data_IF_753089772440
#
_entry.id   IF_753089772440
#
_cell.length_a   1.000
_cell.length_b   1.000
_cell.length_c   1.000
_cell.angle_alpha   90.00
_cell.angle_beta   90.00
_cell.angle_gamma   90.00
#
_symmetry.space_group_name_H-M   'P 1'
#
loop_
_entity.id
_entity.type
_entity.pdbx_description
1 polymer ?
#
# COMPACT_ATOMS: atom_id res chain seq x y z
N UNK A 1 42.73 10.15 -7.57
CA UNK A 1 42.29 11.41 -7.13
C UNK A 1 40.65 11.50 -8.24
N UNK A 2 39.48 11.21 -6.88
CA UNK A 2 38.21 10.81 -7.19
C UNK A 2 38.00 11.99 -7.45
N UNK A 3 37.08 12.46 -8.76
CA UNK A 3 36.13 13.05 -9.52
C UNK A 3 35.26 13.05 -8.72
N UNK A 4 34.89 14.60 -7.82
CA UNK A 4 33.39 14.59 -7.02
C UNK A 4 32.72 14.83 -8.36
N UNK A 5 31.62 14.28 -9.18
CA UNK A 5 30.85 14.30 -9.74
C UNK A 5 30.00 15.74 -9.20
N UNK A 6 29.78 16.53 -9.68
CA UNK A 6 28.52 18.07 -9.14
C UNK A 6 27.25 17.50 -9.00
N UNK A 7 26.67 17.62 -7.78
CA UNK A 7 25.28 17.61 -7.88
C UNK A 7 24.27 18.51 -8.42
N UNK A 8 24.18 17.85 -9.72
CA UNK A 8 22.70 18.60 -10.68
C UNK A 8 21.45 18.28 -9.82
N UNK A 9 21.27 19.47 -9.44
CA UNK A 9 19.94 19.89 -8.79
C UNK A 9 19.01 19.53 -9.27
N UNK A 10 18.21 18.38 -9.17
CA UNK A 10 16.79 18.55 -10.57
C UNK A 10 16.50 20.32 -10.87
N UNK A 11 15.76 20.20 -11.67
CA UNK A 11 14.78 21.34 -12.25
C UNK A 11 13.78 21.34 -10.80
N UNK A 12 13.04 20.75 -10.82
CA UNK A 12 11.92 20.59 -9.56
C UNK A 12 12.96 21.36 -8.14
N UNK A 13 14.09 20.61 -7.72
CA UNK A 13 14.73 21.58 -6.84
C UNK A 13 15.23 22.55 -6.60
N UNK A 14 15.45 23.39 -7.94
CA UNK A 14 15.98 24.75 -8.34
C UNK A 14 14.28 25.73 -8.03
N UNK A 15 13.45 24.70 -8.54
CA UNK A 15 12.12 26.15 -8.45
C UNK A 15 11.60 25.79 -7.38
N UNK A 16 11.17 24.65 -6.31
CA UNK A 16 11.21 24.46 -4.83
C UNK A 16 12.16 25.28 -4.50
N UNK A 17 13.40 25.57 -4.39
CA UNK A 17 14.29 26.18 -3.75
C UNK A 17 13.71 27.81 -4.30
N UNK A 18 14.16 28.30 -5.85
CA UNK A 18 13.09 29.45 -6.12
C UNK A 18 12.11 30.15 -5.33
N UNK A 19 11.24 29.30 -4.96
CA UNK A 19 9.87 29.57 -4.92
C UNK A 19 10.31 29.36 -3.45
N UNK A 20 10.56 29.00 -2.82
CA UNK A 20 11.18 29.15 -0.87
C UNK A 20 12.05 30.28 -0.73
N UNK A 21 12.75 30.49 -1.44
CA UNK A 21 13.50 31.67 -1.00
C UNK A 21 12.66 33.37 -1.42
N UNK A 22 11.77 33.25 -2.17
CA UNK A 22 10.70 34.37 -2.24
C UNK A 22 9.72 34.63 -0.74
N UNK A 23 9.28 33.16 0.27
CA UNK A 23 8.80 33.07 0.96
C UNK A 23 9.49 32.84 2.37
N UNK A 24 10.52 33.30 3.15
CA UNK A 24 10.80 33.37 4.18
C UNK A 24 10.05 32.38 5.08
N UNK A 25 10.09 31.47 5.80
CA UNK A 25 10.64 31.04 6.76
C UNK A 25 9.63 30.35 7.69
N UNK A 26 8.19 30.18 7.38
CA UNK A 26 6.92 29.93 7.85
C UNK A 26 6.05 28.41 7.67
N UNK A 27 5.98 28.07 6.43
CA UNK A 27 4.90 27.56 5.75
C UNK A 27 5.49 26.67 5.15
N UNK A 28 6.66 26.68 4.69
CA UNK A 28 7.75 25.83 3.96
C UNK A 28 8.16 24.25 4.71
N UNK A 29 8.36 24.45 6.09
CA UNK A 29 8.38 23.66 7.13
C UNK A 29 7.85 23.03 8.00
N UNK A 30 6.64 23.23 7.39
CA UNK A 30 5.36 23.08 8.42
C UNK A 30 5.31 21.20 8.18
N UNK A 31 5.54 20.76 9.42
CA UNK A 31 5.01 19.48 9.66
C UNK A 31 4.52 19.22 11.20
N UNK A 32 3.10 19.72 11.01
CA UNK A 32 2.65 19.22 12.69
C UNK A 32 1.72 18.24 12.71
N UNK A 33 2.72 17.04 12.41
CA UNK A 33 2.67 15.48 12.47
C UNK A 33 3.25 15.62 14.00
N UNK A 34 2.52 14.87 14.86
CA UNK A 34 2.19 14.31 16.12
C UNK A 34 2.36 13.33 16.49
N UNK A 35 3.44 12.48 16.84
CA UNK A 35 3.41 11.37 16.72
C UNK A 35 2.36 10.93 18.38
N UNK A 36 2.12 11.50 19.06
CA UNK A 36 1.32 11.53 19.92
C UNK A 36 -0.33 11.49 19.80
N UNK A 37 -0.31 12.02 19.26
CA UNK A 37 -1.95 12.40 17.95
C UNK A 37 -2.17 11.51 17.28
N UNK A 38 -1.11 10.70 16.34
CA UNK A 38 -1.08 9.70 15.14
C UNK A 38 -1.15 8.31 16.30
N UNK A 39 -0.54 8.21 17.66
CA UNK A 39 -0.82 7.29 18.45
C UNK A 39 -2.17 7.33 19.29
N UNK A 40 -2.53 8.11 19.10
CA UNK A 40 -3.74 8.48 19.98
C UNK A 40 -4.81 7.91 19.12
N UNK A 41 -5.21 8.27 18.20
CA UNK A 41 -6.18 8.42 16.37
C UNK A 41 -6.24 7.16 16.15
N UNK A 42 -4.33 5.97 16.34
CA UNK A 42 -4.68 4.76 16.38
C UNK A 42 -5.08 3.85 17.08
N UNK A 43 -4.91 4.05 18.57
CA UNK A 43 -5.14 3.75 19.38
C UNK A 43 -6.76 3.52 19.95
N UNK A 44 -7.50 4.77 19.51
CA UNK A 44 -9.27 4.60 19.08
C UNK A 44 -9.36 3.70 18.30
N UNK A 45 -8.64 3.86 17.04
CA UNK A 45 -9.36 2.97 15.75
C UNK A 45 -9.39 1.28 16.20
N UNK A 46 -7.95 1.26 16.73
CA UNK A 46 -7.39 -0.07 17.20
C UNK A 46 -8.63 -0.58 18.72
N UNK A 47 -8.96 -0.14 19.22
CA UNK A 47 -9.88 -0.34 20.72
C UNK A 47 -10.91 -0.84 20.32
N UNK A 48 -11.59 0.02 19.11
CA UNK A 48 -13.00 -0.33 18.64
C UNK A 48 -12.74 -1.21 18.05
N UNK A 49 -12.06 -1.83 16.76
CA UNK A 49 -11.69 -3.30 15.94
C UNK A 49 -10.99 -4.39 16.60
N UNK A 50 -10.32 -4.41 17.59
CA UNK A 50 -9.81 -5.41 18.31
C UNK A 50 -10.41 -5.90 19.59
N UNK A 51 -11.11 -6.70 19.57
CA UNK A 51 -12.09 -6.75 21.19
C UNK A 51 -11.46 -7.45 22.52
N UNK A 52 -9.97 -8.21 21.81
CA UNK A 52 -9.14 -8.23 22.83
C UNK A 52 -8.02 -7.63 23.36
N UNK A 53 -7.09 -7.77 24.44
CA UNK A 53 -5.78 -6.99 24.83
C UNK A 53 -5.07 -7.08 23.78
N UNK A 54 -4.53 -5.74 23.37
CA UNK A 54 -3.24 -5.51 22.38
C UNK A 54 -1.97 -4.50 23.37
N UNK A 55 -1.58 -4.92 22.58
CA UNK A 55 -0.01 -3.86 23.10
C UNK A 55 0.44 -2.94 21.52
N UNK A 56 0.83 -1.76 22.55
CA UNK A 56 1.29 -0.93 20.79
C UNK A 56 2.87 -0.38 21.38
N UNK A 57 3.86 -1.22 20.40
CA UNK A 57 4.73 -1.00 20.87
C UNK A 57 5.65 -0.51 20.26
N UNK A 58 7.20 -0.55 19.62
CA UNK A 58 7.64 -0.01 18.52
C UNK A 58 8.87 -0.74 18.04
N UNK A 59 8.86 -1.71 17.50
CA UNK A 59 10.25 -2.56 17.50
C UNK A 59 11.43 -2.18 15.79
N UNK A 60 12.03 -1.41 16.28
CA UNK A 60 12.85 -0.83 15.13
C UNK A 60 12.64 0.12 14.25
N UNK A 61 11.83 1.18 15.43
CA UNK A 61 11.52 2.19 14.50
C UNK A 61 10.03 2.06 13.63
N UNK A 62 9.50 0.98 13.92
CA UNK A 62 8.21 0.21 12.82
C UNK A 62 7.24 0.78 14.04
N UNK A 63 5.91 0.62 14.16
CA UNK A 63 4.69 1.03 15.04
C UNK A 63 4.07 -0.85 14.55
N UNK A 64 4.32 -1.36 16.07
CA UNK A 64 3.79 -2.59 16.19
C UNK A 64 2.91 -3.07 17.42
N UNK A 65 1.84 -3.20 16.56
CA UNK A 65 0.33 -4.08 17.29
C UNK A 65 0.68 -5.73 17.37
N UNK A 66 0.58 -5.77 18.93
CA UNK A 66 1.02 -7.19 19.53
C UNK A 66 -0.40 -7.59 19.82
N UNK A 67 -0.96 -8.38 19.17
CA UNK A 67 -2.41 -8.92 20.03
C UNK A 67 -1.80 -10.82 20.30
N UNK A 68 -1.58 -10.98 21.42
CA UNK A 68 -1.35 -12.38 22.42
C UNK A 68 -1.96 -13.17 21.72
N UNK A 69 -1.70 -14.23 21.31
CA UNK A 69 -2.70 -15.21 21.32
C UNK A 69 -3.10 -15.79 22.54
N UNK A 70 -3.75 -16.07 22.98
CA UNK A 70 -4.91 -16.24 23.88
C UNK A 70 -4.73 -18.29 24.40
N UNK A 71 -4.31 -18.90 23.42
CA UNK A 71 -3.79 -20.30 23.05
C UNK A 71 -2.52 -20.66 23.13
N UNK A 72 -2.18 -20.75 24.16
CA UNK A 72 -0.67 -20.78 25.07
C UNK A 72 0.23 -22.42 24.02
N UNK A 73 -0.92 -23.49 24.04
CA UNK A 73 -0.72 -24.12 22.71
C UNK A 73 -0.06 -24.16 21.80
N UNK A 74 -1.72 -23.31 20.98
CA UNK A 74 -1.33 -23.19 19.61
C UNK A 74 -0.20 -21.86 19.43
N UNK A 75 -0.08 -21.54 20.76
CA UNK A 75 1.22 -20.25 20.26
C UNK A 75 2.55 -21.32 19.87
N UNK A 76 2.78 -22.33 21.11
CA UNK A 76 3.71 -23.22 21.08
C UNK A 76 4.39 -23.73 19.90
N UNK A 77 3.10 -23.70 19.27
CA UNK A 77 3.21 -24.89 18.02
C UNK A 77 2.99 -23.89 16.48
N UNK A 78 3.24 -22.42 16.63
CA UNK A 78 3.22 -21.66 15.51
C UNK A 78 4.37 -21.33 15.00
N UNK A 79 4.56 -22.39 13.70
CA UNK A 79 5.55 -22.65 12.54
C UNK A 79 5.39 -21.90 11.46
N UNK A 80 4.18 -20.67 11.65
CA UNK A 80 4.12 -20.14 10.23
C UNK A 80 4.23 -18.58 10.20
N UNK A 81 4.89 -17.60 9.53
CA UNK A 81 4.93 -16.44 9.14
C UNK A 81 3.86 -16.42 8.20
N UNK A 82 2.57 -15.50 8.22
CA UNK A 82 1.36 -15.23 7.50
C UNK A 82 2.04 -13.52 7.72
N UNK A 83 2.17 -13.07 5.81
CA UNK A 83 2.48 -11.58 5.01
C UNK A 83 0.86 -11.34 4.74
N UNK A 84 0.58 -10.57 4.88
CA UNK A 84 -0.56 -10.25 4.53
C UNK A 84 -0.54 -8.53 4.53
N UNK A 85 -1.31 -7.83 3.11
CA UNK A 85 -0.72 -6.47 2.51
C UNK A 85 -2.07 -5.36 3.36
N UNK A 86 -1.66 -4.09 3.86
CA UNK A 86 -2.71 -3.04 4.26
C UNK A 86 -3.10 -1.63 3.57
N UNK A 87 -4.05 -1.14 4.14
CA UNK A 87 -5.10 -0.17 3.31
C UNK A 87 -4.32 1.19 3.48
N UNK A 88 -3.89 1.76 2.53
CA UNK A 88 -3.95 3.62 2.88
C UNK A 88 -2.62 3.61 3.47
N UNK A 89 -1.62 3.01 3.42
CA UNK A 89 -0.84 3.09 5.00
C UNK A 89 0.70 4.09 4.04
N UNK A 90 0.37 5.32 4.51
CA UNK A 90 1.61 6.10 4.80
C UNK A 90 2.81 5.13 4.44
N UNK A 91 4.13 5.61 4.06
CA UNK A 91 4.89 4.87 4.03
C UNK A 91 4.74 3.15 3.48
N UNK A 92 5.00 3.00 2.08
CA UNK A 92 5.51 2.29 0.99
C UNK A 92 4.22 0.98 1.02
N UNK A 93 3.59 1.11 1.56
CA UNK A 93 2.63 -0.40 1.89
C UNK A 93 2.02 -1.33 0.33
N UNK A 94 2.23 -0.22 -0.74
CA UNK A 94 1.46 -0.85 -1.96
C UNK A 94 2.85 -1.81 -2.35
N UNK A 95 4.02 -1.86 -1.70
CA UNK A 95 4.86 -2.10 -2.58
C UNK A 95 5.51 -3.88 -1.31
N UNK A 96 4.34 -3.53 -0.11
CA UNK A 96 4.40 -4.86 0.66
C UNK A 96 4.35 -6.09 0.11
N UNK A 97 3.19 -6.30 -0.99
CA UNK A 97 3.45 -7.38 -2.09
C UNK A 97 4.92 -7.82 -2.60
N UNK A 98 5.16 -6.82 -3.29
CA UNK A 98 6.96 -7.24 -3.79
C UNK A 98 8.08 -7.57 -2.45
N UNK A 99 7.89 -7.26 -1.20
CA UNK A 99 8.55 -7.33 -0.02
C UNK A 99 8.29 -8.48 0.34
N UNK A 100 7.24 -8.90 0.57
CA UNK A 100 6.86 -10.17 1.36
C UNK A 100 7.14 -11.21 0.14
N UNK A 101 6.89 -11.23 -0.95
CA UNK A 101 7.22 -12.32 -1.65
C UNK A 101 8.85 -12.36 -1.71
N UNK A 102 9.26 -11.27 -2.09
CA UNK A 102 11.02 -11.08 -2.04
C UNK A 102 11.19 -11.84 -0.70
N UNK A 103 10.71 -11.96 0.36
CA UNK A 103 11.38 -11.99 1.67
C UNK A 103 11.00 -13.52 1.68
N UNK A 104 10.13 -13.83 1.13
CA UNK A 104 9.30 -15.62 1.60
C UNK A 104 9.85 -16.28 0.41
N UNK A 105 10.41 -16.06 -0.63
CA UNK A 105 11.47 -16.49 -1.69
C UNK A 105 13.09 -16.96 -1.27
N UNK A 106 13.33 -15.44 -0.59
CA UNK A 106 14.54 -16.12 0.10
C UNK A 106 14.81 -16.99 1.84
N UNK A 107 13.56 -16.53 2.49
CA UNK A 107 13.27 -17.32 3.59
C UNK A 107 11.86 -18.37 3.26
N UNK A 108 12.21 -19.56 2.46
CA UNK A 108 10.61 -20.68 2.25
C UNK A 108 10.70 -21.06 3.51
N UNK A 109 11.19 -21.13 4.44
CA UNK A 109 10.93 -21.98 5.93
C UNK A 109 10.20 -21.76 6.82
N UNK A 110 8.75 -21.77 6.67
CA UNK A 110 8.23 -21.11 8.09
C UNK A 110 7.52 -20.12 7.62
N UNK A 111 6.79 -20.09 6.33
CA UNK A 111 6.22 -18.49 5.53
C UNK A 111 5.30 -19.28 5.29
N UNK A 112 3.95 -18.95 4.98
CA UNK A 112 2.76 -18.70 4.39
C UNK A 112 2.57 -17.49 3.21
N UNK A 113 2.51 -17.52 2.05
CA UNK A 113 2.22 -16.34 1.55
C UNK A 113 1.25 -15.78 0.95
N UNK A 114 0.32 -14.91 1.31
CA UNK A 114 -1.04 -14.74 1.22
C UNK A 114 -0.84 -13.28 0.34
N UNK A 115 -1.04 -12.98 -1.03
CA UNK A 115 -1.09 -12.06 -1.53
C UNK A 115 -2.44 -11.68 -1.75
N UNK A 116 -3.09 -10.76 -0.74
CA UNK A 116 -4.42 -9.96 -0.99
C UNK A 116 -4.13 -8.94 -1.68
N UNK A 117 -4.89 -8.46 -3.14
CA UNK A 117 -4.76 -7.47 -4.21
C UNK A 117 -3.83 -6.81 -4.57
N UNK A 118 -2.63 -7.94 -4.72
CA UNK A 118 -1.19 -7.74 -4.99
C UNK A 118 -0.99 -6.38 -6.59
N UNK A 119 -0.47 -5.17 -6.32
CA UNK A 119 0.01 -4.68 -7.19
C UNK A 119 0.94 -5.13 -8.12
N UNK A 120 1.42 -4.77 -8.87
CA UNK A 120 2.33 -5.27 -9.80
C UNK A 120 2.56 -6.45 -10.49
N UNK A 121 1.63 -7.21 -10.47
CA UNK A 121 1.61 -8.83 -10.73
C UNK A 121 1.97 -8.79 -12.24
N UNK A 122 1.50 -8.30 -13.03
CA UNK A 122 2.05 -8.47 -14.78
C UNK A 122 2.79 -7.06 -14.78
N UNK A 123 3.88 -7.79 -16.01
CA UNK A 123 4.60 -6.96 -16.99
C UNK A 123 3.72 -5.62 -16.70
N UNK A 124 4.73 -4.28 -17.17
CA UNK A 124 3.49 -3.05 -17.85
C UNK A 124 3.33 -3.53 -19.20
N UNK A 125 2.22 -2.58 -19.30
CA UNK A 125 1.58 -2.60 -20.92
C UNK A 125 2.61 -2.38 -21.94
N UNK A 126 2.89 -2.58 -23.28
CA UNK A 126 3.69 -2.02 -24.13
C UNK A 126 3.19 -0.77 -24.16
N UNK A 127 4.32 0.32 -25.01
CA UNK A 127 4.21 1.63 -24.76
C UNK A 127 3.22 1.70 -25.92
N UNK A 128 2.08 2.62 -25.88
CA UNK A 128 0.87 2.69 -26.82
C UNK A 128 2.10 3.46 -28.18
N UNK A 129 1.75 3.13 -29.60
CA UNK A 129 2.03 3.67 -30.57
C UNK A 129 2.23 5.23 -30.50
N UNK A 130 2.90 5.58 -30.74
CA UNK A 130 2.63 7.53 -30.79
C UNK A 130 2.19 7.93 -31.83
N UNK A 131 1.87 6.75 -32.99
CA UNK A 131 0.68 7.21 -33.90
C UNK A 131 -0.50 7.14 -33.45
N UNK A 132 -0.76 6.37 -32.60
CA UNK A 132 -2.52 6.05 -32.53
C UNK A 132 -2.49 7.29 -31.64
N UNK A 133 -4.46 7.20 -31.83
CA UNK A 133 -5.48 8.46 -31.07
C UNK A 133 -5.28 8.46 -30.00
N UNK A 134 -4.92 7.14 -29.25
CA UNK A 134 -4.86 6.95 -27.95
C UNK A 134 -3.61 7.47 -27.49
N UNK A 135 -2.55 7.28 -28.46
CA UNK A 135 -1.44 8.00 -27.34
C UNK A 135 -1.16 9.11 -28.01
N UNK A 136 -1.68 10.28 -29.01
CA UNK A 136 -2.13 11.58 -29.13
C UNK A 136 -3.31 12.27 -28.15
N UNK A 137 -3.87 11.46 -27.97
CA UNK A 137 -4.96 11.91 -27.04
C UNK A 137 -4.16 11.96 -25.46
N UNK A 138 -3.80 10.84 -25.33
CA UNK A 138 -3.07 10.85 -23.86
C UNK A 138 -1.97 12.02 -23.85
N UNK A 139 -0.77 12.13 -24.86
CA UNK A 139 -0.55 13.35 -25.20
C UNK A 139 -0.64 14.87 -24.66
N UNK A 140 -1.76 15.47 -25.72
CA UNK A 140 -2.62 16.36 -25.64
C UNK A 140 -2.86 16.56 -23.97
N UNK A 141 -3.19 15.56 -22.93
CA UNK A 141 -3.32 16.00 -21.80
C UNK A 141 -2.74 16.54 -20.89
N UNK A 142 -2.11 17.99 -21.08
CA UNK A 142 -1.78 18.75 -20.21
C UNK A 142 -1.33 18.43 -18.72
N UNK A 143 -2.67 18.17 -18.24
CA UNK A 143 -2.79 17.90 -16.59
C UNK A 143 -2.16 16.52 -16.29
N UNK A 144 -2.30 15.71 -17.44
CA UNK A 144 -1.84 14.15 -17.02
C UNK A 144 0.00 14.18 -17.23
N UNK A 145 0.48 14.96 -17.92
CA UNK A 145 1.63 15.23 -18.31
C UNK A 145 2.46 15.76 -16.82
N UNK A 146 1.97 17.09 -16.42
CA UNK A 146 2.08 17.75 -15.23
C UNK A 146 2.24 16.45 -14.25
N UNK A 147 0.93 15.57 -13.89
CA UNK A 147 1.48 14.52 -12.91
C UNK A 147 1.89 13.48 -13.23
N UNK A 148 2.41 12.70 -13.82
CA UNK A 148 3.16 12.22 -14.27
C UNK A 148 4.83 12.48 -14.10
N UNK A 149 5.23 13.84 -14.72
CA UNK A 149 6.58 14.37 -13.93
C UNK A 149 6.35 14.53 -12.97
N UNK A 150 5.31 15.07 -12.08
CA UNK A 150 5.48 15.44 -10.88
C UNK A 150 5.74 13.69 -9.87
N UNK A 151 4.82 13.09 -9.96
CA UNK A 151 5.05 11.36 -9.93
C UNK A 151 6.61 11.08 -10.22
N UNK A 152 7.31 11.10 -11.36
CA UNK A 152 8.72 11.14 -11.96
C UNK A 152 10.03 11.74 -11.01
N UNK A 153 9.35 12.99 -10.49
CA UNK A 153 10.12 14.07 -9.42
C UNK A 153 10.07 13.75 -8.15
N UNK A 154 9.15 12.59 -8.04
CA UNK A 154 9.21 12.08 -6.56
C UNK A 154 7.93 13.21 -5.61
N UNK A 155 6.97 13.78 -6.31
CA UNK A 155 5.66 14.67 -5.82
C UNK A 155 5.12 13.40 -5.85
N UNK A 156 4.25 13.44 -4.66
CA UNK A 156 3.63 12.07 -3.94
C UNK A 156 2.50 13.00 -3.48
N UNK A 157 0.65 12.29 -3.40
CA UNK A 157 0.15 12.81 -2.64
C UNK A 157 -0.16 13.51 -0.96
N UNK A 158 1.24 12.59 -0.26
CA UNK A 158 1.62 13.40 0.42
C UNK A 158 2.61 14.49 0.99
N UNK A 159 2.81 14.18 -0.56
CA UNK A 159 3.97 15.56 -0.11
C UNK A 159 3.46 17.01 -0.56
N UNK A 160 1.96 16.83 -1.53
CA UNK A 160 0.90 17.70 -1.21
C UNK A 160 0.31 17.97 0.09
N UNK A 161 -0.07 16.98 0.84
CA UNK A 161 -0.62 17.21 1.92
C UNK A 161 0.01 18.01 2.77
N UNK A 162 1.71 17.47 2.67
CA UNK A 162 2.55 18.20 3.83
C UNK A 162 2.77 20.08 3.29
N UNK A 163 2.41 20.20 1.97
CA UNK A 163 2.91 21.39 1.21
C UNK A 163 2.11 22.35 1.78
N UNK A 164 0.63 21.63 1.56
CA UNK A 164 -1.01 22.78 1.85
C UNK A 164 -0.65 23.37 3.16
N UNK A 165 0.18 23.28 4.66
CA UNK A 165 0.69 23.19 5.86
C UNK A 165 -0.95 23.45 6.61
N UNK A 166 -1.21 24.23 6.94
CA UNK A 166 -2.45 24.06 8.17
C UNK A 166 -4.00 23.78 7.57
N UNK A 167 -4.03 23.72 6.09
CA UNK A 167 -4.92 22.89 5.57
C UNK A 167 -4.92 21.65 5.29
N UNK A 168 -3.81 21.01 5.63
CA UNK A 168 -3.53 19.45 5.32
C UNK A 168 -4.59 18.40 6.04
N UNK A 169 -4.99 18.61 7.24
CA UNK A 169 -5.79 18.04 7.74
C UNK A 169 -7.23 17.62 7.12
N UNK A 170 -7.65 18.84 6.71
CA UNK A 170 -9.30 18.74 5.99
C UNK A 170 -9.08 17.79 4.63
N UNK A 171 -7.40 18.51 4.11
CA UNK A 171 -7.58 17.94 2.29
C UNK A 171 -7.75 16.83 3.00
N UNK A 172 -6.56 16.05 4.04
CA UNK A 172 -7.10 14.11 3.53
C UNK A 172 -7.37 14.08 4.27
N UNK A 173 -8.54 14.73 4.90
CA UNK A 173 -10.52 14.77 5.44
C UNK A 173 -11.23 13.89 4.14
N UNK A 174 -11.21 15.20 3.54
CA UNK A 174 -11.61 15.31 2.01
C UNK A 174 -11.32 14.33 1.35
N UNK A 175 -10.23 13.88 1.01
CA UNK A 175 -9.85 12.58 0.56
C UNK A 175 -10.32 11.56 0.90
N UNK A 176 -10.50 10.84 2.22
CA UNK A 176 -10.82 10.20 2.96
C UNK A 176 -12.39 9.95 2.52
N UNK A 177 -13.12 11.17 3.04
CA UNK A 177 -14.65 10.61 2.55
C UNK A 177 -14.69 10.58 1.30
N UNK A 178 -14.27 11.22 0.14
CA UNK A 178 -14.43 10.75 -1.30
C UNK A 178 -14.44 9.55 -1.82
N UNK A 179 -12.92 8.71 -0.75
CA UNK A 179 -12.53 7.61 -1.43
C UNK A 179 -13.39 6.52 -1.00
N UNK A 180 -13.86 6.63 0.21
CA UNK A 180 -15.46 5.79 1.20
C UNK A 180 -16.49 6.11 0.21
N UNK A 181 -16.83 6.79 -0.51
CA UNK A 181 -18.00 7.57 -1.06
C UNK A 181 -17.66 6.38 -2.43
N UNK A 182 -16.72 6.26 -3.17
CA UNK A 182 -16.61 5.12 -4.15
C UNK A 182 -16.83 3.59 -3.33
N UNK A 183 -16.82 3.49 -2.27
CA UNK A 183 -16.79 1.82 -1.63
C UNK A 183 -18.46 1.55 -1.40
N UNK A 184 -18.49 0.26 -1.69
CA UNK A 184 -20.19 -0.27 -1.82
C UNK A 184 -20.93 0.26 -0.59
N UNK A 185 -21.80 0.02 -0.68
CA UNK A 185 -23.41 0.68 -0.09
C UNK A 185 -22.79 -0.24 1.55
N UNK A 186 -22.80 -1.54 1.40
CA UNK A 186 -22.61 -2.51 2.35
C UNK A 186 -20.65 -2.87 3.08
N UNK A 187 -20.41 -1.79 2.41
CA UNK A 187 -18.51 -1.73 2.85
C UNK A 187 -18.79 -1.24 4.67
N UNK A 188 -17.75 -2.23 5.31
CA UNK A 188 -17.69 -1.37 6.77
C UNK A 188 -17.06 0.40 7.14
N UNK A 189 -16.93 0.75 5.74
CA UNK A 189 -16.51 1.97 5.50
C UNK A 189 -17.48 2.79 5.68
N UNK A 190 -18.75 2.08 5.05
CA UNK A 190 -19.93 3.33 5.54
C UNK A 190 -20.86 2.35 6.31
N UNK A 191 -20.59 1.78 7.34
CA UNK A 191 -22.07 1.02 8.02
C UNK A 191 -21.81 1.93 9.36
N UNK A 192 -21.06 2.87 9.68
CA UNK A 192 -20.35 3.33 11.13
C UNK A 192 -19.33 2.54 11.93
N UNK A 193 -19.14 1.92 11.68
CA UNK A 193 -17.96 0.88 12.72
C UNK A 193 -16.95 1.60 12.74
N UNK A 194 -16.33 2.20 11.66
CA UNK A 194 -14.71 2.89 11.61
C UNK A 194 -15.26 4.63 11.58
N UNK A 195 -14.99 5.38 12.47
CA UNK A 195 -14.78 6.74 12.62
C UNK A 195 -14.00 7.44 11.71
N UNK A 196 -14.88 8.46 10.79
CA UNK A 196 -13.88 8.86 9.39
C UNK A 196 -12.82 10.31 9.64
N UNK A 197 -13.38 10.86 10.90
CA UNK A 197 -12.48 11.46 11.82
C UNK A 197 -11.17 11.23 12.26
N UNK A 198 -11.75 10.34 12.54
CA UNK A 198 -10.31 9.65 13.54
C UNK A 198 -9.33 8.66 12.39
N UNK A 199 -10.29 8.51 11.38
CA UNK A 199 -9.46 7.57 10.25
C UNK A 199 -8.87 8.34 9.74
N UNK A 200 -9.21 9.94 9.66
CA UNK A 200 -8.41 11.01 8.64
C UNK A 200 -7.67 11.70 9.31
N UNK A 201 -7.79 11.91 10.74
CA UNK A 201 -6.59 12.38 11.71
C UNK A 201 -5.58 11.69 11.30
N UNK A 202 -5.72 9.99 11.73
CA UNK A 202 -4.33 8.88 11.61
C UNK A 202 -3.79 9.48 10.56
N UNK A 203 -4.58 9.57 9.32
CA UNK A 203 -4.30 9.62 7.26
C UNK A 203 -3.13 10.74 7.52
N UNK A 204 -3.86 11.13 7.76
CA UNK A 204 -2.99 12.77 8.38
C UNK A 204 -1.58 12.84 8.78
N UNK A 205 -1.56 12.48 9.74
CA UNK A 205 -0.65 12.59 11.01
C UNK A 205 0.12 11.45 10.29
N UNK A 206 0.31 10.49 9.46
CA UNK A 206 0.69 9.02 9.18
C UNK A 206 1.50 10.27 7.46
N UNK A 207 0.38 10.96 7.02
CA UNK A 207 1.35 11.13 5.61
C UNK A 207 1.68 12.40 5.62
N UNK A 208 1.50 13.32 6.90
CA UNK A 208 2.69 14.52 7.17
C UNK A 208 3.92 13.98 7.98
N UNK A 209 4.40 12.54 8.30
CA UNK A 209 5.62 12.62 8.80
C UNK A 209 6.33 12.62 7.96
N UNK A 210 7.82 12.56 8.18
CA UNK A 210 8.99 12.76 7.23
C UNK A 210 8.77 11.78 6.12
N UNK A 211 8.74 11.79 5.24
CA UNK A 211 8.71 10.59 3.87
C UNK A 211 10.11 9.87 3.87
N UNK A 212 9.11 8.68 4.07
CA UNK A 212 9.76 7.52 4.02
C UNK A 212 9.14 6.23 2.89
N UNK A 213 8.37 5.80 3.21
CA UNK A 213 8.35 4.67 2.63
C UNK A 213 7.03 5.31 1.19
N UNK A 214 6.79 6.20 1.12
CA UNK A 214 6.35 6.46 -0.19
C UNK A 214 7.26 7.29 -1.18
N UNK A 215 8.55 7.29 -1.08
CA UNK A 215 9.85 7.56 -1.30
C UNK A 215 10.18 6.03 -2.15
N UNK A 216 10.19 4.74 -1.32
CA UNK A 216 10.09 4.16 -1.67
C UNK A 216 9.29 3.27 -3.27
N UNK A 217 8.02 3.77 -2.37
CA UNK A 217 7.07 3.58 -4.12
C UNK A 217 7.23 3.93 -5.15
N UNK A 218 7.83 5.02 -5.44
CA UNK A 218 8.62 5.88 -6.51
C UNK A 218 9.51 5.02 -7.37
N UNK A 219 10.17 4.36 -6.59
CA UNK A 219 11.47 3.43 -6.93
C UNK A 219 11.34 1.98 -7.13
N UNK A 220 9.67 1.49 -6.83
CA UNK A 220 9.05 -0.21 -6.97
C UNK A 220 8.18 -0.03 -7.82
N UNK A 221 7.27 1.21 -8.22
CA UNK A 221 6.48 1.60 -9.41
C UNK A 221 6.47 2.41 -9.74
N UNK A 222 6.39 2.02 -11.08
CA UNK A 222 6.46 3.29 -12.42
C UNK A 222 4.11 3.53 -12.41
N UNK A 223 4.09 4.44 -12.98
CA UNK A 223 3.01 5.40 -13.13
C UNK A 223 1.44 3.97 -13.63
N UNK A 224 0.59 4.39 -12.78
CA UNK A 224 -0.11 3.06 -13.02
C UNK A 224 -0.34 1.51 -12.03
N UNK A 225 0.67 1.76 -11.39
CA UNK A 225 0.70 0.75 -10.04
C UNK A 225 1.60 -0.29 -10.76
N UNK A 226 1.79 -0.30 -12.03
CA UNK A 226 2.51 -1.32 -12.19
C UNK A 226 4.38 -1.22 -11.41
N UNK A 227 4.83 -2.80 -11.52
CA UNK A 227 6.56 -3.38 -10.91
C UNK A 227 7.13 -2.89 -11.58
N UNK A 228 7.97 -1.76 -11.00
CA UNK A 228 9.50 -1.78 -11.61
C UNK A 228 10.43 -3.69 -11.84
N UNK A 229 9.90 -3.93 -10.92
CA UNK A 229 10.12 -5.72 -11.14
C UNK A 229 8.70 -6.48 -11.23
N UNK A 230 8.23 -6.85 -11.82
CA UNK A 230 6.85 -7.79 -11.72
C UNK A 230 7.14 -8.92 -10.99
N UNK A 231 5.82 -9.17 -10.09
CA UNK A 231 5.50 -10.17 -9.51
C UNK A 231 5.68 -11.67 -10.36
N UNK A 232 5.33 -11.18 -11.16
CA UNK A 232 5.06 -12.85 -12.22
C UNK A 232 6.30 -13.01 -12.75
N UNK A 233 7.56 -12.37 -12.60
CA UNK A 233 9.08 -13.16 -13.14
C UNK A 233 9.77 -13.62 -11.33
N UNK A 234 8.74 -13.20 -10.51
CA UNK A 234 9.48 -13.93 -9.15
C UNK A 234 8.75 -15.05 -8.66
N UNK A 235 7.40 -15.11 -8.69
CA UNK A 235 6.31 -15.86 -8.73
C UNK A 235 6.24 -16.93 -9.50
N UNK A 236 7.86 -17.66 -9.78
CA UNK A 236 7.73 -18.88 -10.30
C UNK A 236 7.59 -20.38 -9.55
N UNK A 237 7.02 -21.50 -10.17
CA UNK A 237 7.49 -22.85 -9.21
C UNK A 237 9.02 -23.42 -8.79
N UNK A 238 9.76 -23.09 -9.62
CA UNK A 238 11.03 -22.64 -9.18
C UNK A 238 11.46 -21.81 -8.04
N UNK A 239 11.15 -20.74 -8.20
CA UNK A 239 11.13 -19.76 -6.87
C UNK A 239 10.29 -19.71 -5.68
N UNK A 240 9.37 -20.15 -5.68
CA UNK A 240 8.32 -20.49 -4.65
C UNK A 240 7.98 -21.35 -4.35
N UNK A 241 8.64 -21.99 -2.83
CA UNK A 241 8.68 -23.19 -2.25
C UNK A 241 7.55 -23.49 -1.11
N UNK A 242 7.20 -22.26 -1.23
CA UNK A 242 5.98 -22.49 0.24
C UNK A 242 4.43 -22.49 -0.12
N UNK A 243 3.78 -22.28 0.67
CA UNK A 243 1.99 -22.21 0.03
C UNK A 243 2.13 -20.51 -0.53
N UNK A 244 1.23 -20.54 -1.63
CA UNK A 244 0.57 -19.17 -2.32
C UNK A 244 -0.43 -18.78 -2.29
N UNK A 245 -1.37 -17.63 -1.77
CA UNK A 245 -2.45 -17.90 -2.40
C UNK A 245 -2.93 -16.30 -2.73
N UNK A 246 -3.46 -16.30 -3.72
CA UNK A 246 -4.15 -14.63 -4.08
C UNK A 246 -5.63 -14.89 -3.67
N UNK A 247 -5.52 -13.50 -2.83
CA UNK A 247 -6.93 -12.84 -2.54
C UNK A 247 -7.75 -11.68 -2.79
N UNK A 248 -8.28 -11.57 -3.67
CA UNK A 248 -9.09 -10.45 -4.56
C UNK A 248 -10.41 -9.93 -4.63
N UNK A 249 -10.50 -8.88 -4.33
CA UNK A 249 -11.93 -8.06 -4.12
C UNK A 249 -12.69 -8.58 -5.19
N UNK A 250 -14.26 -9.06 -5.22
CA UNK A 250 -15.39 -9.52 -6.24
C UNK A 250 -15.18 -8.35 -7.19
N UNK A 251 -15.05 -6.72 -6.96
CA UNK A 251 -15.04 -5.78 -7.39
C UNK A 251 -13.89 -5.41 -7.53
N UNK A 252 -12.89 -5.84 -7.63
CA UNK A 252 -11.49 -4.95 -7.72
C UNK A 252 -10.64 -4.18 -8.85
N UNK A 253 -9.82 -2.97 -8.77
CA UNK A 253 -9.83 -2.60 -9.92
C UNK A 253 -8.13 -3.33 -9.93
N UNK A 254 -7.35 -4.21 -9.30
CA UNK A 254 -6.64 -4.99 -9.85
C UNK A 254 -6.92 -6.30 -10.63
N UNK A 255 -6.42 -6.88 -11.55
CA UNK A 255 -6.91 -7.80 -12.32
C UNK A 255 -6.98 -8.87 -11.81
N UNK A 256 -7.47 -9.81 -11.08
CA UNK A 256 -7.31 -11.52 -10.24
C UNK A 256 -6.92 -11.84 -11.47
N UNK A 257 -6.64 -11.88 -12.95
CA UNK A 257 -6.52 -12.90 -14.27
C UNK A 257 -5.23 -13.27 -13.58
N UNK A 258 -4.13 -12.18 -13.49
CA UNK A 258 -2.78 -11.97 -13.72
C UNK A 258 -2.38 -12.95 -12.41
N UNK A 259 -3.27 -12.74 -10.86
CA UNK A 259 -2.98 -13.71 -10.06
C UNK A 259 -3.27 -15.20 -10.33
N UNK A 260 -4.51 -15.67 -11.55
CA UNK A 260 -4.88 -16.56 -11.96
C UNK A 260 -3.69 -17.22 -12.82
N UNK A 261 -3.01 -16.84 -13.91
CA UNK A 261 -2.07 -17.10 -14.52
C UNK A 261 -1.18 -17.71 -13.85
N UNK A 262 -0.37 -16.93 -12.53
CA UNK A 262 0.26 -17.59 -11.85
C UNK A 262 -0.59 -18.89 -11.45
N UNK A 263 -1.61 -18.68 -10.70
CA UNK A 263 -2.19 -19.81 -10.09
C UNK A 263 -2.63 -21.47 -10.92
N UNK A 264 -2.41 -21.08 -12.39
CA UNK A 264 -2.54 -21.63 -13.33
C UNK A 264 -1.41 -22.33 -13.57
N UNK A 265 -0.09 -21.96 -14.01
CA UNK A 265 0.80 -22.26 -13.82
C UNK A 265 1.69 -23.23 -12.47
N UNK A 266 1.45 -22.57 -11.31
CA UNK A 266 1.32 -24.08 -10.13
C UNK A 266 0.86 -24.74 -10.26
N UNK A 267 -0.56 -24.72 -10.63
CA UNK A 267 -0.90 -25.90 -10.77
C UNK A 267 -0.18 -27.07 -11.87
N UNK A 268 -0.19 -26.77 -13.10
CA UNK A 268 0.54 -27.47 -13.95
C UNK A 268 1.32 -27.68 -13.59
N UNK A 269 2.63 -27.90 -12.26
CA UNK A 269 3.53 -28.44 -12.36
C UNK A 269 3.02 -29.10 -10.30
N UNK A 270 2.20 -29.41 -10.14
CA UNK A 270 1.60 -30.05 -8.92
C UNK A 270 1.84 -29.30 -7.85
N UNK A 271 1.67 -28.32 -8.00
CA UNK A 271 2.03 -27.17 -6.80
C UNK A 271 0.28 -26.91 -5.80
N UNK A 272 0.63 -26.76 -4.58
CA UNK A 272 -0.64 -26.14 -4.39
C UNK A 272 -0.71 -24.35 -4.07
N UNK A 273 -1.75 -23.85 -4.98
CA UNK A 273 -1.75 -22.36 -4.95
C UNK A 273 -3.22 -21.91 -5.22
N UNK A 274 -3.47 -21.07 -4.41
CA UNK A 274 -5.02 -20.80 -4.64
C UNK A 274 -4.90 -19.59 -4.98
N UNK A 275 -6.49 -19.13 -5.45
CA UNK A 275 -7.08 -17.57 -5.94
C UNK A 275 -8.72 -17.49 -5.05
N UNK A 276 -8.62 -16.53 -4.14
CA UNK A 276 -9.80 -16.80 -3.64
C UNK A 276 -10.73 -15.03 -4.04
N UNK A 277 -11.79 -14.97 -4.14
CA UNK A 277 -12.30 -13.55 -4.09
C UNK A 277 -13.40 -12.92 -3.24
N UNK A 278 -12.99 -12.08 -2.11
CA UNK A 278 -13.89 -11.77 -1.57
C UNK A 278 -15.14 -10.97 -1.59
N UNK A 279 -16.21 -11.55 -1.47
CA UNK A 279 -17.88 -11.08 -2.26
C UNK A 279 -17.67 -9.45 -1.28
N UNK A 280 -18.22 -8.63 -2.23
CA UNK A 280 -19.13 -7.34 -1.46
C UNK A 280 -17.81 -6.49 -1.03
N UNK A 281 -16.54 -6.69 -1.31
CA UNK A 281 -14.98 -6.07 -1.49
C UNK A 281 -14.55 -5.62 -2.58
N UNK A 282 -14.14 -4.18 -2.89
CA UNK A 282 -12.82 -3.94 -3.89
C UNK A 282 -11.68 -4.32 -3.18
N UNK A 283 -10.65 -3.89 -3.87
CA UNK A 283 -8.85 -3.75 -3.56
C UNK A 283 -8.83 -3.57 -2.18
N UNK A 284 -9.41 -3.18 -1.10
CA UNK A 284 -9.20 -2.95 0.25
C UNK A 284 -10.20 -3.91 1.16
N UNK A 285 -10.66 -5.35 0.49
CA UNK A 285 -11.15 -5.86 1.17
C UNK A 285 -11.55 -5.80 2.72
N UNK A 286 -10.23 -5.96 3.37
CA UNK A 286 -10.06 -5.79 5.05
C UNK A 286 -10.55 -4.49 5.65
N UNK A 287 -11.12 -3.70 4.74
CA UNK A 287 -11.90 -2.16 5.20
C UNK A 287 -13.34 -2.47 4.46
N UNK A 288 -13.45 -2.99 3.48
CA UNK A 288 -14.67 -3.21 3.12
C UNK A 288 -15.55 -4.16 3.84
N UNK A 289 -14.89 -5.55 3.50
CA UNK A 289 -15.54 -6.72 4.42
C UNK A 289 -14.48 -7.45 5.18
N UNK A 290 -14.35 -6.98 6.19
CA UNK A 290 -13.61 -7.30 7.17
C UNK A 290 -13.91 -8.84 7.45
N UNK A 291 -15.12 -9.12 7.87
CA UNK A 291 -15.67 -10.57 8.54
C UNK A 291 -15.50 -11.67 7.32
N UNK A 292 -16.01 -11.19 5.51
CA UNK A 292 -15.83 -11.97 4.48
C UNK A 292 -14.10 -12.00 4.87
N UNK A 293 -13.13 -11.22 4.62
CA UNK A 293 -11.45 -11.19 4.34
C UNK A 293 -11.41 -11.93 5.74
N UNK A 294 -11.22 -12.10 7.21
CA UNK A 294 -11.29 -12.66 7.91
C UNK A 294 -11.05 -14.43 8.13
N UNK A 295 -12.71 -14.42 7.18
CA UNK A 295 -12.83 -15.57 7.46
C UNK A 295 -12.01 -16.75 6.34
N UNK A 296 -11.46 -15.58 5.04
CA UNK A 296 -10.80 -16.47 4.18
C UNK A 296 -9.46 -16.90 4.63
N UNK A 297 -9.07 -16.00 5.03
CA UNK A 297 -7.81 -15.71 5.82
C UNK A 297 -7.89 -16.92 6.51
N UNK A 298 -8.71 -16.97 7.97
CA UNK A 298 -8.58 -18.18 8.65
C UNK A 298 -8.74 -19.65 7.79
N UNK A 299 -9.72 -20.22 7.05
CA UNK A 299 -10.12 -20.77 5.76
C UNK A 299 -8.57 -21.41 4.97
N UNK A 300 -7.55 -20.15 4.60
CA UNK A 300 -6.39 -21.00 4.45
C UNK A 300 -5.76 -21.13 5.10
N UNK A 301 -5.34 -20.74 6.19
CA UNK A 301 -4.77 -21.04 7.33
C UNK A 301 -4.52 -22.41 7.84
N UNK A 302 -5.94 -22.85 8.10
CA UNK A 302 -6.52 -24.16 8.71
C UNK A 302 -6.26 -25.23 7.65
N UNK A 303 -5.62 -24.80 6.32
CA UNK A 303 -6.02 -26.07 5.46
C UNK A 303 -4.89 -26.98 5.45
#
# INVERSE_FOLDING_TARGET
MCVKKPVCLRLSEVVLAAVGLATEGRLWNWVPASYAKLEEAERKILTRAIPTPFEMTKVAQLGTVVVPCSDAEKRAEAKNLVLIHGFAGGNAVWATAMFASSYAVKNPQHVNVMLASPAGVPHPPPPLDPTSEEAKARNRSWLRRIALSAWENGLTPMSIARFVGPYGPQLVQNVVQRRISFMSEGSAMRDGRVDLTELGAYLYHNWALKPSGERAMTTHLIPGAHAVRPLVDLLTPENVKMPLTFIYGDRDWMDYRNGLEIVQRFKREGRATDLIRVPNAGHQMFLENPDGFNQVLVDCLTR
#
